data_IF_200954412085
#
_entry.id   IF_200954412085
#
_cell.length_a   1.000
_cell.length_b   1.000
_cell.length_c   1.000
_cell.angle_alpha   90.00
_cell.angle_beta   90.00
_cell.angle_gamma   90.00
#
_symmetry.space_group_name_H-M   'P 1'
#
loop_
_entity.id
_entity.type
_entity.pdbx_description
1 polymer ?
#
# COMPACT_ATOMS: atom_id res chain seq x y z
N UNK A 1 -16.94 21.31 -12.25
CA UNK A 1 -16.54 20.21 -11.44
C UNK A 1 -17.75 19.99 -10.25
N UNK A 2 -18.36 18.87 -10.26
CA UNK A 2 -19.06 18.58 -9.20
C UNK A 2 -18.37 18.03 -8.16
N UNK A 3 -19.28 18.49 -6.92
CA UNK A 3 -19.03 18.06 -5.61
C UNK A 3 -18.01 16.53 -5.75
N UNK A 4 -18.30 15.66 -6.07
CA UNK A 4 -17.86 14.13 -6.39
C UNK A 4 -16.22 14.34 -7.36
N UNK A 5 -16.08 14.76 -8.15
CA UNK A 5 -15.14 15.40 -9.25
C UNK A 5 -14.20 15.76 -8.15
N UNK A 6 -14.44 16.48 -7.14
CA UNK A 6 -13.76 17.88 -6.45
C UNK A 6 -12.70 16.20 -5.42
N UNK A 7 -14.28 15.76 -4.98
CA UNK A 7 -13.55 14.81 -3.95
C UNK A 7 -12.56 13.64 -4.28
N UNK A 8 -13.02 13.31 -5.18
CA UNK A 8 -12.15 12.39 -6.31
C UNK A 8 -10.93 12.93 -6.39
N UNK A 9 -10.50 14.09 -6.78
CA UNK A 9 -9.27 14.62 -7.38
C UNK A 9 -8.46 14.93 -5.98
N UNK A 10 -9.42 15.46 -4.81
CA UNK A 10 -8.29 15.65 -3.83
C UNK A 10 -7.88 14.54 -2.07
N UNK A 11 -8.57 13.19 -2.82
CA UNK A 11 -8.60 11.75 -2.42
C UNK A 11 -7.53 11.53 -3.22
N UNK A 12 -7.13 11.82 -4.68
CA UNK A 12 -6.40 11.19 -5.70
C UNK A 12 -4.53 12.30 -5.29
N UNK A 13 -5.04 13.19 -5.20
CA UNK A 13 -4.07 14.12 -4.96
C UNK A 13 -3.22 14.26 -3.53
N UNK A 14 -4.19 13.81 -2.59
CA UNK A 14 -3.51 13.44 -1.35
C UNK A 14 -2.91 12.04 -1.28
N UNK A 15 -3.28 10.61 -1.77
CA UNK A 15 -3.04 10.13 -2.09
C UNK A 15 -1.17 9.57 -3.03
N UNK A 16 -1.29 10.54 -3.56
CA UNK A 16 -0.07 11.11 -4.92
C UNK A 16 1.17 11.60 -4.01
N UNK A 17 0.48 13.01 -2.99
CA UNK A 17 1.57 13.16 -2.07
C UNK A 17 2.35 12.81 -0.79
N UNK A 18 1.08 11.47 -0.38
CA UNK A 18 1.46 11.01 0.65
C UNK A 18 2.79 9.72 -0.27
N UNK A 19 2.04 9.03 -1.01
CA UNK A 19 3.51 7.91 -1.73
C UNK A 19 4.81 8.77 -2.08
N UNK A 20 4.82 9.79 -3.35
CA UNK A 20 5.69 10.41 -3.50
C UNK A 20 6.73 10.60 -2.11
N UNK A 21 6.09 11.34 -1.17
CA UNK A 21 7.07 11.77 0.17
C UNK A 21 7.40 10.60 1.49
N UNK A 22 6.77 9.97 1.05
CA UNK A 22 6.97 8.82 1.97
C UNK A 22 7.97 7.44 1.26
N UNK A 23 8.05 7.37 0.07
CA UNK A 23 8.50 6.57 -0.50
C UNK A 23 9.83 6.85 -0.60
N UNK A 24 10.06 8.03 -1.60
CA UNK A 24 11.76 8.99 -1.00
C UNK A 24 11.85 9.15 0.38
N UNK A 25 11.35 9.08 1.26
CA UNK A 25 12.11 9.09 3.17
C UNK A 25 12.00 7.65 3.53
N UNK A 26 11.19 6.88 2.77
CA UNK A 26 11.87 4.93 2.89
C UNK A 26 13.17 4.78 2.37
N UNK A 27 13.17 5.15 0.97
CA UNK A 27 14.79 5.24 0.33
C UNK A 27 15.87 5.90 0.81
N UNK A 28 15.54 7.51 1.43
CA UNK A 28 16.45 7.86 1.92
C UNK A 28 16.78 7.99 3.07
N UNK A 29 16.37 7.19 4.28
CA UNK A 29 16.88 7.44 5.64
C UNK A 29 16.32 6.00 6.25
N UNK A 30 16.04 4.61 5.53
CA UNK A 30 16.12 3.60 5.98
C UNK A 30 16.40 2.77 5.26
N UNK A 31 16.79 2.97 3.75
CA UNK A 31 17.22 2.49 2.65
C UNK A 31 16.46 1.09 2.20
N UNK A 32 15.22 1.41 2.30
CA UNK A 32 14.60 0.42 2.83
C UNK A 32 13.58 0.70 0.83
N UNK A 33 14.16 -0.14 -0.01
CA UNK A 33 13.66 -0.06 -1.59
C UNK A 33 12.33 -0.32 -1.80
N UNK A 34 11.97 -1.54 -1.07
CA UNK A 34 10.97 -2.30 -0.90
C UNK A 34 9.60 -1.34 -1.20
N UNK A 35 9.61 -0.65 0.20
CA UNK A 35 8.20 0.48 0.66
C UNK A 35 8.71 1.63 0.25
N UNK A 36 10.10 1.42 -0.44
CA UNK A 36 9.54 2.73 -0.94
C UNK A 36 9.77 3.37 -2.27
N UNK A 37 10.08 2.03 -3.08
CA UNK A 37 9.50 2.14 -4.26
C UNK A 37 8.26 1.53 -4.92
N UNK A 38 7.39 1.06 -3.86
CA UNK A 38 5.85 0.57 -4.18
C UNK A 38 5.28 1.61 -3.42
N UNK A 39 5.61 2.57 -2.45
CA UNK A 39 4.80 3.77 -2.76
C UNK A 39 4.69 5.02 -3.31
N UNK A 40 6.18 4.57 -4.39
CA UNK A 40 6.09 5.64 -5.26
C UNK A 40 5.36 4.92 -6.61
N UNK A 41 5.14 3.66 -6.84
CA UNK A 41 4.14 2.77 -7.87
C UNK A 41 3.00 3.45 -7.75
N UNK A 42 2.09 3.31 -6.63
CA UNK A 42 1.19 3.36 -6.17
C UNK A 42 0.54 5.33 -6.26
N UNK A 43 1.42 5.91 -5.85
CA UNK A 43 1.64 7.70 -6.29
C UNK A 43 1.63 7.70 -8.04
N UNK A 44 2.68 6.68 -8.27
CA UNK A 44 2.65 6.71 -10.36
C UNK A 44 1.09 6.55 -10.68
N UNK A 45 0.66 5.46 -10.36
CA UNK A 45 -0.47 4.98 -10.27
C UNK A 45 -1.62 6.17 -10.17
N UNK A 46 -1.90 6.77 -9.34
CA UNK A 46 -2.68 7.83 -8.79
C UNK A 46 -2.33 9.13 -9.69
N UNK A 47 -1.39 9.19 -10.16
CA UNK A 47 -0.63 10.63 -11.10
C UNK A 47 -1.50 10.06 -12.68
N UNK A 48 -1.32 9.00 -13.26
CA UNK A 48 -1.78 8.38 -14.54
C UNK A 48 -3.14 8.33 -14.36
N UNK A 49 -3.87 7.53 -13.36
CA UNK A 49 -5.29 8.01 -13.00
C UNK A 49 -5.65 9.46 -12.90
N UNK A 50 -5.39 10.64 -12.51
CA UNK A 50 -5.63 11.92 -12.22
C UNK A 50 -5.62 12.70 -13.19
N UNK A 51 -4.40 12.38 -14.12
CA UNK A 51 -4.50 12.97 -15.54
C UNK A 51 -4.96 12.39 -16.57
N UNK A 52 -5.51 10.86 -15.97
CA UNK A 52 -6.72 10.26 -17.30
C UNK A 52 -7.62 10.83 -16.94
N UNK A 53 -8.30 10.99 -15.88
CA UNK A 53 -10.09 11.85 -15.50
C UNK A 53 -9.86 13.07 -15.55
N UNK A 54 -8.73 14.42 -15.58
CA UNK A 54 -8.67 15.62 -15.98
C UNK A 54 -8.91 15.66 -17.28
N UNK A 55 -7.96 14.93 -18.21
CA UNK A 55 -8.29 15.62 -19.68
C UNK A 55 -9.06 14.47 -20.49
N UNK A 56 -10.24 13.78 -19.37
CA UNK A 56 -11.51 12.54 -20.11
C UNK A 56 -11.13 11.68 -21.10
N UNK A 57 -9.72 10.99 -20.86
CA UNK A 57 -9.42 10.36 -22.08
C UNK A 57 -10.27 9.14 -22.12
N UNK A 58 -10.10 8.43 -23.04
CA UNK A 58 -11.04 7.11 -23.19
C UNK A 58 -10.21 5.74 -22.27
N UNK A 59 -10.81 5.27 -21.81
CA UNK A 59 -10.26 3.51 -21.76
C UNK A 59 -9.05 2.99 -22.52
N UNK A 60 -9.36 3.13 -24.03
CA UNK A 60 -8.05 2.79 -24.98
C UNK A 60 -6.79 3.73 -24.47
N UNK A 61 -6.80 4.89 -23.62
CA UNK A 61 -5.60 5.26 -23.35
C UNK A 61 -4.36 4.98 -22.68
N UNK A 62 -3.43 5.39 -23.52
CA UNK A 62 -1.77 4.67 -22.13
C UNK A 62 -2.00 4.58 -21.22
N UNK A 63 -2.67 5.77 -20.66
CA UNK A 63 -2.68 6.33 -19.19
C UNK A 63 -3.43 5.29 -18.61
N UNK A 64 -4.96 5.29 -18.81
CA UNK A 64 -5.72 4.53 -18.41
C UNK A 64 -4.79 2.63 -17.88
N UNK A 65 -4.48 2.34 -19.28
CA UNK A 65 -3.87 0.90 -19.45
C UNK A 65 -2.62 1.14 -18.53
N UNK A 66 -1.91 1.98 -18.24
CA UNK A 66 -0.76 1.93 -17.37
C UNK A 66 -0.98 1.97 -15.94
N UNK A 67 -2.41 3.10 -15.27
CA UNK A 67 -2.87 3.31 -14.12
C UNK A 67 -2.93 1.51 -13.79
N UNK A 68 -3.99 1.03 -14.73
CA UNK A 68 -4.91 -0.27 -14.56
C UNK A 68 -3.80 -1.08 -14.09
N UNK A 69 -2.75 -1.54 -14.91
CA UNK A 69 -1.48 -2.00 -14.66
C UNK A 69 -0.48 -2.13 -13.49
N UNK A 70 -0.41 -0.61 -13.14
CA UNK A 70 0.30 -0.46 -11.57
C UNK A 70 -0.73 -0.64 -10.41
N UNK A 71 -1.96 -0.69 -10.88
CA UNK A 71 -2.91 -0.90 -9.68
C UNK A 71 -3.13 -2.54 -9.37
N UNK A 72 -3.78 -3.30 -10.37
CA UNK A 72 -3.37 -4.43 -10.90
C UNK A 72 -1.64 -5.41 -9.69
N UNK A 73 -0.31 -4.65 -10.15
CA UNK A 73 1.10 -4.53 -9.68
C UNK A 73 0.21 -4.69 -8.23
N UNK A 74 0.18 -3.39 -7.44
CA UNK A 74 -0.39 -3.55 -6.51
C UNK A 74 -0.88 -4.04 -5.32
N UNK A 75 -2.04 -4.10 -6.09
CA UNK A 75 -3.04 -5.18 -5.31
C UNK A 75 -2.38 -6.29 -5.32
N UNK A 76 -1.49 -6.97 -6.74
CA UNK A 76 -1.39 -8.51 -6.30
C UNK A 76 0.03 -8.82 -5.36
N UNK A 77 1.02 -7.71 -5.42
CA UNK A 77 2.33 -8.51 -4.93
C UNK A 77 3.22 -7.24 -4.33
N UNK A 78 2.60 -5.97 -4.59
CA UNK A 78 3.01 -4.96 -4.19
C UNK A 78 2.86 -4.04 -2.69
N UNK A 79 1.96 -3.88 -2.70
CA UNK A 79 0.63 -3.82 -1.35
C UNK A 79 0.51 -5.12 -0.13
N UNK A 80 0.89 -6.32 -1.08
CA UNK A 80 0.84 -7.63 -0.19
C UNK A 80 2.09 -8.12 0.17
N UNK A 81 2.74 -8.74 -0.81
CA UNK A 81 4.33 -9.65 -0.40
C UNK A 81 5.39 -7.83 -0.39
N UNK A 82 5.16 -7.37 -1.31
CA UNK A 82 6.37 -6.50 -1.22
C UNK A 82 6.37 -5.37 0.51
N UNK A 83 5.15 -5.48 0.91
CA UNK A 83 5.23 -4.57 1.85
C UNK A 83 5.27 -5.42 3.09
N UNK A 84 4.90 -6.93 2.81
CA UNK A 84 5.22 -7.56 4.11
C UNK A 84 6.81 -7.94 4.15
N UNK A 85 7.30 -7.91 3.15
CA UNK A 85 9.03 -7.85 3.17
C UNK A 85 9.53 -6.37 3.87
N UNK A 86 9.29 -5.48 3.41
CA UNK A 86 9.55 -4.58 3.56
C UNK A 86 9.17 -4.21 5.08
N UNK A 87 8.00 -4.27 5.70
CA UNK A 87 7.96 -4.27 7.49
C UNK A 87 8.64 -5.15 8.29
N UNK A 88 9.25 -6.59 7.42
CA UNK A 88 10.02 -7.28 7.84
C UNK A 88 11.39 -6.75 8.19
N UNK A 89 11.83 -5.78 7.74
CA UNK A 89 12.95 -5.49 8.17
C UNK A 89 12.99 -4.67 9.34
N UNK A 90 11.93 -4.19 9.88
CA UNK A 90 11.04 -3.62 11.21
C UNK A 90 11.37 -4.44 12.23
N UNK A 91 9.98 -5.59 11.74
CA UNK A 91 9.44 -6.91 13.12
C UNK A 91 10.43 -7.85 13.06
N UNK A 92 11.53 -8.35 12.57
CA UNK A 92 12.37 -9.43 12.13
C UNK A 92 13.35 -9.19 12.00
N UNK A 93 13.99 -7.89 11.61
CA UNK A 93 15.24 -7.52 11.38
C UNK A 93 15.82 -8.02 10.10
N UNK A 94 14.87 -8.70 8.96
CA UNK A 94 15.10 -9.05 7.72
C UNK A 94 15.77 -8.03 7.16
N UNK A 95 16.74 -8.25 6.48
CA UNK A 95 17.87 -7.54 5.55
C UNK A 95 17.36 -8.22 4.23
N UNK A 96 16.70 -7.94 3.11
CA UNK A 96 16.56 -8.59 2.37
C UNK A 96 17.60 -8.22 1.13
N UNK A 97 18.87 -9.21 0.38
CA UNK A 97 19.13 -8.86 -0.78
C UNK A 97 18.94 -8.09 -1.85
N UNK A 98 19.67 -7.19 -2.40
CA UNK A 98 19.67 -6.75 -3.96
C UNK A 98 18.46 -7.87 -5.12
N UNK A 99 19.13 -9.01 -5.01
CA UNK A 99 18.49 -10.32 -5.36
C UNK A 99 16.96 -10.55 -5.44
N UNK A 100 16.84 -10.39 -3.72
CA UNK A 100 14.92 -10.62 -3.35
C UNK A 100 14.06 -9.38 -3.58
N UNK A 101 14.93 -7.95 -3.67
CA UNK A 101 14.09 -6.97 -3.84
C UNK A 101 13.48 -7.25 -5.71
N UNK A 102 14.63 -6.92 -6.42
CA UNK A 102 14.42 -7.08 -8.00
C UNK A 102 13.76 -8.52 -8.49
N UNK A 103 13.59 -9.81 -7.54
CA UNK A 103 12.82 -10.61 -7.62
C UNK A 103 11.45 -10.39 -7.23
N UNK A 104 11.11 -9.78 -6.24
CA UNK A 104 10.22 -9.18 -5.35
C UNK A 104 9.34 -8.34 -6.58
N UNK A 105 9.79 -7.11 -7.04
CA UNK A 105 9.38 -6.50 -7.99
C UNK A 105 8.75 -7.19 -9.72
N UNK A 106 10.07 -8.16 -9.94
CA UNK A 106 9.80 -8.54 -10.74
C UNK A 106 8.63 -9.89 -11.29
N UNK A 107 8.59 -10.45 -10.31
CA UNK A 107 7.09 -11.28 -9.72
C UNK A 107 5.71 -10.30 -9.65
N UNK A 108 6.00 -8.79 -8.62
CA UNK A 108 5.21 -8.09 -9.03
C UNK A 108 4.49 -7.51 -10.14
N UNK A 109 5.45 -7.05 -11.45
CA UNK A 109 5.76 -7.17 -12.59
C UNK A 109 4.62 -8.06 -13.40
N UNK A 110 5.49 -9.06 -13.33
CA UNK A 110 4.67 -10.54 -14.34
C UNK A 110 2.95 -10.38 -13.56
N UNK A 111 3.05 -10.33 -12.38
CA UNK A 111 1.14 -10.66 -11.99
C UNK A 111 1.27 -9.38 -12.32
N UNK A 112 1.10 -8.15 -12.59
CA UNK A 112 0.44 -7.28 -12.30
C UNK A 112 0.06 -7.13 -14.29
N UNK A 113 0.95 -7.64 -14.91
CA UNK A 113 0.63 -7.50 -16.00
C UNK A 113 -0.48 -8.71 -16.29
N UNK A 114 -0.27 -9.92 -16.14
CA UNK A 114 -0.69 -10.97 -16.13
C UNK A 114 -2.90 -10.78 -16.00
N UNK A 115 -2.59 -10.15 -14.64
CA UNK A 115 -3.82 -9.69 -14.21
C UNK A 115 -4.84 -8.52 -14.57
N UNK A 116 -3.61 -7.74 -15.09
CA UNK A 116 -4.34 -6.50 -16.11
C UNK A 116 -4.71 -6.49 -17.45
N UNK A 117 -4.01 -7.58 -18.24
CA UNK A 117 -3.82 -7.90 -19.46
C UNK A 117 -4.92 -8.98 -19.65
N UNK A 118 -4.89 -9.89 -19.09
CA UNK A 118 -5.94 -11.36 -18.97
C UNK A 118 -6.84 -11.01 -18.62
N UNK A 119 -7.23 -9.82 -18.31
CA UNK A 119 -8.53 -10.09 -16.55
C UNK A 119 -9.99 -10.26 -16.89
N UNK A 120 -10.27 -10.30 -18.60
CA UNK A 120 -11.70 -10.94 -18.82
C UNK A 120 -11.59 -12.50 -18.65
N UNK A 121 -10.20 -13.08 -19.17
CA UNK A 121 -10.00 -14.09 -19.30
C UNK A 121 -9.79 -14.92 -18.33
N UNK A 122 -9.38 -14.17 -16.87
CA UNK A 122 -9.05 -14.83 -16.30
C UNK A 122 -10.77 -14.46 -15.04
N UNK A 123 -11.48 -13.68 -15.18
CA UNK A 123 -12.29 -13.46 -14.70
C UNK A 123 -12.31 -13.46 -13.33
N UNK A 124 -13.23 -14.21 -12.94
CA UNK A 124 -13.64 -14.56 -11.09
C UNK A 124 -12.35 -14.93 -10.36
N UNK A 125 -11.91 -15.85 -11.06
CA UNK A 125 -10.53 -16.63 -10.00
C UNK A 125 -9.33 -15.41 -9.56
N UNK A 126 -9.12 -14.26 -10.91
CA UNK A 126 -8.22 -13.30 -10.51
C UNK A 126 -8.88 -12.56 -9.63
N UNK A 127 -9.86 -11.74 -9.35
CA UNK A 127 -10.93 -11.15 -8.22
C UNK A 127 -10.31 -11.96 -6.97
N UNK A 128 -10.67 -13.56 -6.96
CA UNK A 128 -10.84 -14.14 -5.56
C UNK A 128 -9.25 -13.80 -4.91
N UNK A 129 -8.11 -13.60 -6.41
CA UNK A 129 -6.85 -14.07 -6.02
C UNK A 129 -6.45 -12.92 -5.47
N UNK A 130 -7.19 -11.23 -5.60
CA UNK A 130 -6.70 -10.19 -4.80
C UNK A 130 -6.52 -10.75 -2.98
N UNK A 131 -8.39 -10.88 -3.56
CA UNK A 131 -8.88 -10.78 -1.76
C UNK A 131 -8.14 -12.12 -0.88
N UNK A 132 -7.51 -13.14 -1.34
CA UNK A 132 -6.64 -14.11 -0.57
C UNK A 132 -5.56 -13.45 -0.22
N UNK A 133 -4.66 -12.60 -1.14
CA UNK A 133 -3.25 -11.55 -1.13
C UNK A 133 -3.74 -10.82 0.07
N UNK A 134 -4.94 -10.28 -0.45
CA UNK A 134 -4.81 -8.92 0.71
C UNK A 134 -5.20 -9.21 2.32
N UNK A 135 -6.16 -10.68 2.52
CA UNK A 135 -6.34 -11.27 3.92
C UNK A 135 -5.20 -11.81 4.37
N UNK A 136 -3.88 -12.83 3.55
CA UNK A 136 -2.57 -13.18 4.05
C UNK A 136 -1.84 -11.55 4.79
N UNK A 137 -2.37 -10.67 4.05
CA UNK A 137 -1.25 -9.23 4.32
C UNK A 137 -2.22 -8.49 5.77
N UNK A 138 -3.52 -8.79 5.42
CA UNK A 138 -4.11 -8.68 6.87
C UNK A 138 -3.85 -8.73 7.96
N UNK A 139 -3.53 -10.17 7.96
CA UNK A 139 -3.17 -11.24 9.13
C UNK A 139 -1.82 -10.73 9.42
N UNK A 140 -0.89 -10.24 8.75
CA UNK A 140 0.39 -9.91 9.03
C UNK A 140 0.44 -8.84 9.53
N UNK A 141 -0.28 -7.46 8.97
CA UNK A 141 -0.42 -6.33 9.39
C UNK A 141 -1.21 -6.12 10.67
N UNK A 142 -2.30 -7.04 10.95
CA UNK A 142 -3.08 -6.84 12.43
C UNK A 142 -1.75 -7.77 13.38
N UNK A 143 -0.69 -9.03 12.91
CA UNK A 143 0.63 -9.11 13.92
C UNK A 143 1.18 -7.33 13.89
N UNK A 144 1.85 -7.33 12.98
CA UNK A 144 2.17 -5.60 12.96
C UNK A 144 1.65 -4.95 13.90
N UNK A 145 0.23 -4.46 14.05
CA UNK A 145 -0.06 -3.75 14.89
C UNK A 145 0.08 -3.91 16.63
N UNK A 146 -0.01 -5.48 16.53
CA UNK A 146 0.12 -5.59 17.84
C UNK A 146 1.54 -6.00 18.34
N UNK A 147 2.18 -5.90 17.54
CA UNK A 147 4.26 -5.81 17.80
C UNK A 147 4.31 -4.22 17.86
N UNK A 148 3.37 -3.33 17.76
CA UNK A 148 3.65 -1.99 17.52
C UNK A 148 3.22 -1.37 19.35
N UNK A 149 1.56 -2.38 19.46
CA UNK A 149 1.49 -2.11 20.85
C UNK A 149 2.09 -2.65 21.72
N UNK A 150 2.42 -4.01 22.09
CA UNK A 150 3.57 -4.26 22.79
C UNK A 150 4.86 -3.62 22.54
N UNK A 151 5.45 -2.64 22.06
CA UNK A 151 6.48 -2.11 22.41
C UNK A 151 6.19 -0.58 22.64
N UNK A 152 4.91 -0.13 23.22
CA UNK A 152 4.30 0.89 23.64
C UNK A 152 3.77 1.82 22.79
N UNK A 153 4.19 1.70 21.65
CA UNK A 153 3.29 2.64 20.29
C UNK A 153 2.27 3.09 20.08
N UNK A 154 1.30 2.73 21.11
CA UNK A 154 -0.39 2.61 21.13
C UNK A 154 -1.51 3.44 20.07
N UNK A 155 -0.85 4.45 20.02
CA UNK A 155 -1.42 5.70 18.97
C UNK A 155 -0.81 4.76 17.03
N UNK A 156 0.01 4.19 17.51
CA UNK A 156 1.01 4.10 16.09
C UNK A 156 -0.05 2.23 15.63
N UNK A 157 -0.04 1.93 16.65
CA UNK A 157 -0.80 0.65 16.54
C UNK A 157 -2.37 0.56 16.26
N UNK A 158 -3.03 1.72 16.73
CA UNK A 158 -4.38 2.15 16.59
C UNK A 158 -4.84 2.22 15.28
N UNK A 159 -4.06 3.52 14.62
CA UNK A 159 -4.06 3.73 13.55
C UNK A 159 -3.75 2.75 12.20
N UNK A 160 -2.72 1.80 12.46
CA UNK A 160 -2.08 1.05 11.60
C UNK A 160 -3.82 0.04 11.34
N UNK A 161 -4.11 -0.69 12.44
CA UNK A 161 -5.13 -1.18 12.41
C UNK A 161 -6.80 -0.80 11.95
N UNK A 162 -7.00 0.27 11.71
CA UNK A 162 -7.85 1.01 11.53
C UNK A 162 -7.83 1.51 9.72
N UNK A 163 -6.36 1.90 9.63
CA UNK A 163 -5.97 1.63 7.75
C UNK A 163 -5.90 0.46 7.01
N UNK A 164 -5.59 -0.50 8.14
CA UNK A 164 -5.73 -1.96 7.95
C UNK A 164 -6.94 -2.65 7.26
N UNK A 165 -8.36 -2.10 8.36
CA UNK A 165 -9.37 -2.78 8.19
C UNK A 165 -10.07 -1.64 7.13
N UNK A 166 -9.74 -0.31 7.12
CA UNK A 166 -10.51 0.25 5.61
C UNK A 166 -10.04 -0.04 4.24
N UNK A 167 -8.62 -0.88 4.50
CA UNK A 167 -8.25 -1.36 3.64
C UNK A 167 -8.65 -2.46 3.10
N UNK A 168 -9.12 -3.54 4.00
CA UNK A 168 -9.54 -5.22 3.76
C UNK A 168 -11.24 -4.37 3.11
N UNK A 169 -11.74 -3.23 3.70
CA UNK A 169 -12.83 -3.22 3.27
C UNK A 169 -13.13 -2.86 1.78
N UNK A 170 -12.50 -1.91 1.57
CA UNK A 170 -12.22 -2.20 -0.28
C UNK A 170 -11.66 -2.70 -0.74
N UNK A 171 -10.93 -3.68 -0.79
CA UNK A 171 -10.51 -4.82 -1.03
C UNK A 171 -11.82 -5.39 -1.41
N UNK A 172 -12.64 -5.78 -0.33
CA UNK A 172 -13.42 -7.19 -0.11
C UNK A 172 -15.00 -6.38 -1.27
N UNK A 173 -15.34 -5.10 -1.54
CA UNK A 173 -15.78 -4.56 -2.15
C UNK A 173 -15.50 -4.17 -3.42
N UNK A 174 -14.30 -3.96 -3.71
CA UNK A 174 -13.63 -3.68 -4.98
C UNK A 174 -14.27 -4.60 -6.13
N UNK A 175 -14.31 -5.96 -6.09
CA UNK A 175 -14.90 -6.42 -7.69
C UNK A 175 -16.38 -6.95 -6.97
N UNK A 176 -16.67 -7.35 -6.33
CA UNK A 176 -17.76 -7.85 -5.54
C UNK A 176 -18.93 -7.42 -5.18
N UNK A 177 -19.32 -5.85 -4.90
CA UNK A 177 -20.17 -4.92 -4.39
C UNK A 177 -20.09 -3.58 -5.74
N UNK A 178 -21.16 -3.38 -5.88
CA UNK A 178 -21.69 -1.97 -6.61
C UNK A 178 -21.73 -1.78 -5.31
N UNK A 179 -21.70 -0.45 -5.18
CA UNK A 179 -22.10 0.78 -4.33
C UNK A 179 -23.39 1.52 -4.84
N UNK A 180 -24.30 1.32 -3.84
CA UNK A 180 -25.63 2.30 -4.14
C UNK A 180 -25.42 3.51 -4.85
N UNK A 181 -26.05 3.90 -5.64
CA UNK A 181 -25.78 5.69 -5.53
C UNK A 181 -24.46 6.06 -6.36
N UNK A 182 -23.76 5.56 -6.46
CA UNK A 182 -22.26 5.15 -7.04
C UNK A 182 -22.68 5.93 -9.24
N UNK A 183 -21.34 6.17 -9.56
CA UNK A 183 -21.40 6.38 -11.21
C UNK A 183 -21.27 5.70 -11.72
N UNK A 184 -21.13 5.26 -13.54
CA UNK A 184 -20.71 4.25 -14.18
C UNK A 184 -19.31 4.23 -14.03
N UNK A 185 -18.67 5.57 -13.71
CA UNK A 185 -16.73 5.30 -13.66
C UNK A 185 -16.72 5.13 -11.98
N UNK A 186 -17.23 4.41 -11.23
CA UNK A 186 -17.17 4.09 -9.99
C UNK A 186 -16.93 5.35 -9.19
N UNK A 187 -17.04 6.47 -9.10
CA UNK A 187 -16.02 7.53 -8.57
C UNK A 187 -16.70 7.43 -6.93
N UNK A 188 -17.57 7.35 -6.51
CA UNK A 188 -17.50 6.97 -4.77
C UNK A 188 -16.53 5.85 -4.15
N UNK A 189 -16.80 4.93 -5.26
CA UNK A 189 -15.60 3.83 -4.77
C UNK A 189 -14.39 4.43 -4.66
N UNK A 190 -14.16 5.35 -5.63
CA UNK A 190 -12.72 5.50 -6.14
C UNK A 190 -12.06 6.45 -5.29
N UNK A 191 -13.09 7.75 -4.90
CA UNK A 191 -12.93 8.64 -3.70
C UNK A 191 -12.48 7.88 -1.85
N UNK A 192 -13.41 6.75 -2.01
CA UNK A 192 -12.77 5.92 -0.52
C UNK A 192 -11.63 4.93 -0.40
N UNK A 193 -11.28 4.26 -2.08
CA UNK A 193 -10.02 3.80 -2.46
C UNK A 193 -8.88 4.65 -2.23
N UNK A 194 -8.82 5.51 -2.75
CA UNK A 194 -7.35 6.48 -2.86
C UNK A 194 -7.65 6.92 -1.64
N UNK A 195 -8.34 7.46 -0.58
CA UNK A 195 -8.44 8.10 0.40
C UNK A 195 -8.00 6.58 1.43
N UNK A 196 -7.84 5.61 1.33
CA UNK A 196 -7.61 4.40 1.83
C UNK A 196 -6.06 4.14 1.64
N UNK A 197 -5.78 3.92 0.12
CA UNK A 197 -4.30 3.92 -0.09
C UNK A 197 -3.72 5.30 0.70
N UNK A 198 -3.92 6.61 0.13
CA UNK A 198 -3.30 7.49 1.28
C UNK A 198 -3.69 7.56 2.53
N UNK A 199 -4.28 6.62 3.02
CA UNK A 199 -4.20 6.53 4.73
C UNK A 199 -3.09 5.55 5.51
N UNK A 200 -2.90 3.79 4.22
CA UNK A 200 -2.67 3.38 4.54
C UNK A 200 -0.69 3.86 4.16
N UNK A 201 -0.43 4.38 3.12
CA UNK A 201 1.18 4.59 3.01
C UNK A 201 1.17 5.80 3.81
N UNK A 202 0.49 6.77 4.57
CA UNK A 202 0.67 7.82 5.47
C UNK A 202 0.91 6.57 7.26
N UNK A 203 -0.21 6.12 7.44
CA UNK A 203 0.18 5.01 8.46
C UNK A 203 1.04 4.28 8.76
N UNK A 204 1.50 3.33 7.88
CA UNK A 204 2.70 2.26 7.92
C UNK A 204 3.49 3.22 7.95
N UNK A 205 4.05 4.37 7.02
CA UNK A 205 5.44 4.95 6.82
C UNK A 205 5.74 5.21 8.87
N UNK A 206 4.46 6.17 9.49
CA UNK A 206 4.61 6.45 10.60
C UNK A 206 4.86 5.60 11.84
N UNK A 207 4.34 4.78 11.61
CA UNK A 207 4.29 3.52 12.73
C UNK A 207 5.79 2.30 12.21
N UNK A 208 5.92 2.72 10.86
CA UNK A 208 7.56 2.06 10.51
C UNK A 208 8.30 2.65 11.38
N UNK A 209 8.62 4.03 11.02
CA UNK A 209 9.68 4.95 11.95
C UNK A 209 9.37 4.82 13.17
N UNK A 210 8.40 4.52 13.86
CA UNK A 210 8.72 4.26 15.14
C UNK A 210 8.98 3.08 15.93
N UNK A 211 8.89 1.98 14.86
CA UNK A 211 9.45 1.01 15.88
C UNK A 211 10.99 0.92 14.83
N UNK A 212 11.24 1.16 14.29
CA UNK A 212 12.63 1.77 14.06
C UNK A 212 13.33 2.39 15.00
N UNK A 213 12.76 3.64 15.36
CA UNK A 213 13.13 4.08 16.83
C UNK A 213 13.42 3.78 17.76
N UNK A 214 12.13 2.61 18.18
CA UNK A 214 12.45 2.25 19.33
C UNK A 214 13.37 0.77 19.23
N UNK A 215 13.90 0.36 17.79
CA UNK A 215 14.73 -0.81 17.45
C UNK A 215 15.54 -0.23 17.32
N UNK A 216 16.72 1.01 17.31
CA UNK A 216 17.92 1.57 17.17
C UNK A 216 18.05 1.78 18.86
N UNK A 217 16.96 2.26 19.86
CA UNK A 217 16.75 2.48 21.13
C UNK A 217 17.31 1.18 21.77
N UNK A 218 16.83 0.36 21.71
CA UNK A 218 17.26 -1.19 22.09
C UNK A 218 18.44 -1.38 21.70
N UNK A 219 19.16 -1.47 20.52
CA UNK A 219 20.50 -1.85 20.11
C UNK A 219 21.73 -0.93 20.65
N UNK A 220 21.01 -0.18 21.16
CA UNK A 220 22.11 1.15 21.61
C UNK A 220 22.05 0.67 23.07
N UNK A 221 21.09 0.41 23.69
CA UNK A 221 21.32 -0.11 25.35
C UNK A 221 21.97 -1.49 25.07
N UNK A 222 21.84 -2.52 24.43
CA UNK A 222 22.18 -3.76 24.66
C UNK A 222 24.19 -3.20 24.31
N UNK A 223 24.43 -2.36 23.69
CA UNK A 223 25.96 -2.05 23.31
C UNK A 223 26.33 -1.27 24.45
N UNK A 224 25.76 -0.52 25.17
CA UNK A 224 25.89 0.64 26.22
C UNK A 224 25.91 -0.73 27.56
N UNK A 225 25.84 -2.11 27.45
CA UNK A 225 26.21 -2.86 29.21
C UNK A 225 25.51 -2.37 29.99
N UNK A 226 23.88 -1.67 30.16
CA UNK A 226 23.12 -1.34 30.88
C UNK A 226 22.70 -2.44 31.78
N UNK A 227 22.48 -3.03 32.80
CA UNK A 227 21.97 -4.11 33.21
C UNK A 227 20.48 -3.59 33.63
N UNK A 228 19.51 -4.34 32.70
CA UNK A 228 18.48 -4.64 33.20
C UNK A 228 18.08 -4.97 34.78
N UNK A 229 17.73 -3.97 35.53
CA UNK A 229 17.38 -3.97 36.57
C UNK A 229 15.70 -4.56 36.75
N UNK A 230 15.56 -5.28 37.31
CA UNK A 230 14.78 -6.38 37.19
C UNK A 230 13.14 -4.99 37.89
#
# INVERSE_FOLDING_TARGET
MSIRELLFAVADIWMIIVGFTYGIKFIRNYKNYLLGLEWIIVATSGTNFLIYGLIKAGHDSPMYAFAYFLDAFSRSVGITLILVLGLMSVTHRYKPSAAVDIAAFAVAGAAGFVLSQFADEIGTPGKIFYIVVNVLTTLFLAYFAKRLWDIGERGHAIWTAVATACGFVIASIYDFVHIPGDDAEHTLFYIGALSTWGLQMFTYFRAYRAFDAHNQRTDARAVNGTPVTA
#
